data_IF_205203679951
#
_entry.id   IF_205203679951
#
_cell.length_a   1.000
_cell.length_b   1.000
_cell.length_c   1.000
_cell.angle_alpha   90.00
_cell.angle_beta   90.00
_cell.angle_gamma   90.00
#
_symmetry.space_group_name_H-M   'P 1'
#
loop_
_entity.id
_entity.type
_entity.pdbx_description
1 polymer ?
#
# COMPACT_ATOMS: atom_id res chain seq x y z
N UNK A 1 2.32 13.54 2.22
CA UNK A 1 1.90 13.04 2.76
C UNK A 1 2.54 12.16 4.47
N UNK A 2 2.53 12.15 5.24
CA UNK A 2 3.42 11.10 5.98
C UNK A 2 2.98 9.56 5.42
N UNK A 3 3.53 8.49 6.18
CA UNK A 3 2.89 6.83 5.45
C UNK A 3 2.01 6.80 6.86
N UNK A 4 1.61 7.41 7.71
CA UNK A 4 0.69 7.07 8.61
C UNK A 4 -1.08 7.48 7.83
N UNK A 5 -0.84 8.56 7.43
CA UNK A 5 -1.98 9.35 6.83
C UNK A 5 -2.23 8.48 5.28
N UNK A 6 -1.19 8.43 4.36
CA UNK A 6 -1.19 7.24 3.37
C UNK A 6 -1.78 5.82 3.70
N UNK A 7 -1.78 5.34 4.62
CA UNK A 7 -2.28 4.03 5.32
C UNK A 7 -4.27 4.49 5.57
N UNK A 8 -4.14 5.37 6.31
CA UNK A 8 -5.10 5.99 6.61
C UNK A 8 -5.80 6.18 5.08
N UNK A 9 -5.85 7.08 4.63
CA UNK A 9 -6.33 7.07 3.57
C UNK A 9 -6.67 5.92 2.03
N UNK A 10 -5.47 5.19 2.14
CA UNK A 10 -5.86 3.37 1.82
C UNK A 10 -7.15 2.83 2.44
N UNK A 11 -7.48 2.93 3.88
CA UNK A 11 -7.78 1.92 4.19
C UNK A 11 -9.16 2.84 4.19
N UNK A 12 -9.55 4.07 4.23
CA UNK A 12 -11.16 4.59 3.80
C UNK A 12 -11.14 4.10 2.56
N UNK A 13 -10.27 4.20 1.15
CA UNK A 13 -10.74 3.73 -0.05
C UNK A 13 -11.22 2.82 -0.17
N UNK A 14 -10.82 1.24 0.68
CA UNK A 14 -11.33 0.02 0.52
C UNK A 14 -12.42 -0.10 1.75
N UNK A 15 -12.78 0.60 1.74
CA UNK A 15 -13.72 0.42 3.03
C UNK A 15 -13.45 -0.31 4.19
N UNK A 16 -12.03 -0.28 4.79
CA UNK A 16 -11.55 -1.05 5.93
C UNK A 16 -11.59 -0.09 6.78
N UNK A 17 -11.89 -0.78 8.29
CA UNK A 17 -12.31 0.13 9.64
C UNK A 17 -10.99 -0.40 10.04
N UNK A 18 -9.99 0.41 10.75
CA UNK A 18 -8.42 -0.03 11.28
C UNK A 18 -8.31 1.02 12.11
N UNK A 19 -7.70 0.93 13.08
CA UNK A 19 -7.52 1.35 14.62
C UNK A 19 -6.55 1.40 14.81
N UNK A 20 -5.24 1.94 15.79
CA UNK A 20 -3.86 2.06 16.17
C UNK A 20 -3.91 0.57 16.22
N UNK A 21 -2.30 0.50 15.78
CA UNK A 21 -2.41 -1.41 17.02
C UNK A 21 -1.07 -1.79 17.79
N UNK A 22 -1.91 -2.12 19.09
CA UNK A 22 -1.96 -2.64 20.12
C UNK A 22 -0.19 -2.97 20.58
N UNK A 23 0.81 -3.83 19.17
CA UNK A 23 1.84 -4.31 18.92
C UNK A 23 2.92 -3.35 19.86
N UNK A 24 4.05 -3.65 19.94
CA UNK A 24 4.96 -2.84 20.27
C UNK A 24 5.77 -2.46 18.88
N UNK A 25 5.30 -3.36 17.83
CA UNK A 25 6.40 -3.35 16.62
C UNK A 25 6.01 -2.09 15.80
N UNK A 26 6.46 -0.95 15.60
CA UNK A 26 6.59 0.65 15.09
C UNK A 26 6.32 0.06 12.86
N UNK A 27 6.23 -1.04 12.90
CA UNK A 27 6.32 -1.55 11.63
C UNK A 27 4.61 -1.73 11.46
N UNK A 28 4.22 -1.85 12.32
CA UNK A 28 2.24 -2.46 12.68
C UNK A 28 1.69 -1.05 13.24
N UNK A 29 1.69 0.20 12.33
CA UNK A 29 0.86 1.31 13.03
C UNK A 29 -0.43 0.91 13.28
N UNK A 30 -1.20 0.54 12.56
CA UNK A 30 -2.44 -0.14 12.51
C UNK A 30 -3.08 -1.29 12.51
N UNK A 31 -4.30 -1.27 12.91
CA UNK A 31 -4.64 -3.19 12.65
C UNK A 31 -6.24 -2.98 12.28
N UNK A 32 -6.69 -4.10 11.54
CA UNK A 32 -8.20 -3.85 10.96
C UNK A 32 -9.47 -4.16 12.27
N UNK A 33 -10.03 -3.36 12.59
CA UNK A 33 -10.90 -3.43 13.55
C UNK A 33 -11.91 -4.79 13.40
N UNK A 34 -11.80 -4.78 14.75
CA UNK A 34 -12.58 -6.33 15.17
C UNK A 34 -12.34 -7.58 14.38
N UNK A 35 -10.69 -7.54 13.82
CA UNK A 35 -9.43 -8.66 13.67
C UNK A 35 -8.47 -8.95 15.08
N UNK A 36 -8.27 -10.01 15.45
CA UNK A 36 -7.56 -10.63 16.63
C UNK A 36 -6.68 -11.43 15.76
N UNK A 37 -5.10 -11.31 16.25
CA UNK A 37 -4.05 -11.65 16.38
C UNK A 37 -3.04 -11.08 15.46
N UNK A 38 -2.09 -11.64 14.85
CA UNK A 38 -1.01 -11.06 13.51
C UNK A 38 -2.22 -10.84 12.51
N UNK A 39 -3.13 -11.85 12.42
CA UNK A 39 -4.14 -11.27 11.28
C UNK A 39 -4.81 -10.10 11.34
N UNK A 40 -4.80 -9.54 11.93
CA UNK A 40 -5.47 -8.34 12.16
C UNK A 40 -4.42 -7.13 12.12
N UNK A 41 -2.98 -7.41 12.02
CA UNK A 41 -2.14 -6.40 11.60
C UNK A 41 -2.22 -6.12 10.02
N UNK A 42 -2.38 -4.55 9.91
CA UNK A 42 -2.15 -4.29 8.83
C UNK A 42 -1.03 -3.28 8.55
N UNK A 43 -0.30 -3.67 7.60
CA UNK A 43 0.36 -2.34 6.42
C UNK A 43 0.91 -2.74 4.89
N UNK A 44 -0.38 -2.34 4.15
CA UNK A 44 0.21 -2.67 2.81
C UNK A 44 1.29 -2.07 2.12
N UNK A 45 2.19 -1.27 2.99
CA UNK A 45 3.60 -0.72 2.83
C UNK A 45 4.85 -2.04 2.67
N UNK A 46 4.30 -2.77 4.00
CA UNK A 46 5.47 -3.75 3.47
C UNK A 46 5.06 -5.00 3.91
N UNK A 47 3.71 -5.23 3.74
CA UNK A 47 2.33 -6.32 3.54
C UNK A 47 2.15 -6.83 1.71
N UNK A 48 2.91 -7.68 1.29
CA UNK A 48 2.26 -7.57 0.17
C UNK A 48 1.20 -8.52 -0.32
N UNK A 49 0.54 -8.89 0.75
CA UNK A 49 -1.08 -9.39 0.72
C UNK A 49 -2.12 -8.58 1.05
N UNK A 50 -1.79 -7.47 1.72
CA UNK A 50 -2.76 -6.08 2.19
C UNK A 50 -3.12 -5.45 0.81
N UNK A 51 -1.43 -4.76 0.17
CA UNK A 51 -1.13 -4.48 -1.09
C UNK A 51 -1.65 -5.04 -2.13
N UNK A 52 -1.73 -6.40 -2.66
CA UNK A 52 -2.33 -7.13 -3.17
C UNK A 52 -4.21 -6.56 -3.28
N UNK A 53 -4.25 -7.03 -1.90
CA UNK A 53 -6.43 -7.16 -1.69
C UNK A 53 -6.44 -5.95 -2.15
N UNK A 54 -6.04 -4.94 -1.75
CA UNK A 54 -6.44 -3.30 -2.21
C UNK A 54 -6.36 -3.29 -3.08
N UNK A 55 -5.33 -3.75 -4.45
CA UNK A 55 -5.27 -3.25 -5.76
C UNK A 55 -6.53 -4.45 -6.44
N UNK A 56 -6.94 -5.40 -5.92
CA UNK A 56 -8.19 -6.01 -6.56
C UNK A 56 -9.62 -5.74 -5.65
N UNK A 57 -9.40 -5.22 -4.92
CA UNK A 57 -10.84 -4.94 -4.05
C UNK A 57 -11.36 -2.74 -4.69
N UNK A 58 -10.35 -2.62 -4.83
CA UNK A 58 -10.03 -1.18 -5.47
C UNK A 58 -9.92 -1.29 -7.09
N UNK A 59 -10.06 -1.97 -7.93
CA UNK A 59 -9.91 -2.88 -9.26
C UNK A 59 -8.64 -1.80 -9.74
N UNK A 60 -7.32 -1.62 -9.47
CA UNK A 60 -6.19 -1.23 -9.60
C UNK A 60 -5.21 -2.43 -10.28
N UNK A 61 -5.27 -1.45 -11.56
CA UNK A 61 -4.53 -2.21 -12.94
C UNK A 61 -2.87 -1.96 -12.42
N UNK A 62 -2.23 -3.36 -12.70
CA UNK A 62 -0.92 -3.71 -12.01
C UNK A 62 0.23 -3.96 -13.15
N UNK A 63 1.26 -3.25 -13.62
CA UNK A 63 1.92 -4.18 -14.72
C UNK A 63 2.89 -3.45 -14.80
N UNK A 64 4.55 -4.13 -14.88
CA UNK A 64 5.67 -3.83 -15.39
C UNK A 64 6.43 -3.34 -16.37
N UNK A 65 7.14 -2.40 -16.29
CA UNK A 65 7.54 -2.11 -17.87
C UNK A 65 9.07 -1.87 -17.88
N UNK A 66 9.76 -2.13 -18.68
CA UNK A 66 11.37 -1.93 -18.69
C UNK A 66 12.12 -3.02 -18.58
N UNK A 67 13.66 -2.91 -17.97
CA UNK A 67 14.19 -3.85 -17.73
C UNK A 67 15.32 -3.39 -17.17
N UNK A 68 16.21 -4.01 -15.82
CA UNK A 68 17.15 -3.19 -15.70
C UNK A 68 16.90 -2.12 -15.39
N UNK A 69 17.94 -0.87 -15.00
CA UNK A 69 18.05 0.46 -14.66
C UNK A 69 16.74 1.07 -15.06
N UNK A 70 16.13 0.42 -16.10
CA UNK A 70 14.44 1.21 -16.59
C UNK A 70 13.47 0.63 -15.93
N UNK A 71 13.54 -0.48 -15.09
CA UNK A 71 11.99 -1.19 -14.88
C UNK A 71 11.80 -0.29 -13.59
N UNK A 72 10.52 -0.38 -14.06
CA UNK A 72 9.22 -0.33 -13.40
C UNK A 72 8.15 -0.81 -12.73
N UNK A 73 7.43 -0.06 -11.98
CA UNK A 73 5.63 -0.88 -11.43
C UNK A 73 5.05 0.23 -11.65
N UNK A 74 3.59 0.03 -12.15
CA UNK A 74 2.72 1.05 -13.06
C UNK A 74 1.95 0.67 -12.02
N UNK A 75 0.82 1.30 -11.33
CA UNK A 75 -0.57 1.02 -10.52
C UNK A 75 -1.47 2.18 -10.68
N UNK A 76 -2.54 1.86 -11.82
CA UNK A 76 -3.24 2.36 -12.81
C UNK A 76 -1.77 4.07 -13.11
N UNK A 77 -2.32 4.67 -13.26
CA UNK A 77 -1.57 6.36 -14.18
C UNK A 77 -0.20 6.49 -12.85
N UNK A 78 -0.29 5.75 -11.56
CA UNK A 78 1.22 5.61 -10.50
C UNK A 78 2.21 5.04 -11.08
N UNK A 79 3.32 5.57 -11.49
CA UNK A 79 4.55 4.74 -11.68
C UNK A 79 5.70 4.78 -10.37
N UNK A 80 6.23 3.78 -9.81
CA UNK A 80 7.34 4.02 -9.13
C UNK A 80 8.74 2.99 -10.22
N UNK A 81 9.61 3.87 -9.78
CA UNK A 81 10.95 3.07 -10.88
C UNK A 81 11.58 2.23 -9.67
N UNK A 82 11.64 1.12 -10.04
CA UNK A 82 12.17 -0.20 -9.33
C UNK A 82 13.51 0.73 -8.51
N UNK A 83 14.49 1.03 -9.17
CA UNK A 83 15.91 1.51 -8.66
C UNK A 83 15.84 3.13 -7.55
N UNK A 84 14.26 3.26 -7.77
CA UNK A 84 14.33 4.86 -7.27
C UNK A 84 14.59 4.76 -6.09
N UNK A 85 14.66 5.77 -4.36
CA UNK A 85 14.87 5.85 -3.13
C UNK A 85 13.64 5.10 -2.84
N UNK A 86 11.92 5.19 -3.47
CA UNK A 86 11.41 4.36 -2.75
C UNK A 86 11.33 2.63 -2.76
N UNK A 87 12.04 2.35 -3.44
CA UNK A 87 12.01 0.81 -3.85
C UNK A 87 13.23 0.19 -3.58
N UNK A 88 14.42 1.07 -4.12
CA UNK A 88 15.81 0.22 -3.31
C UNK A 88 16.19 -1.04 -4.30
N UNK A 89 15.15 -0.90 -6.04
CA UNK A 89 16.12 -2.44 -6.21
C UNK A 89 14.65 -3.50 -5.43
N UNK A 90 13.33 -3.26 -5.15
CA UNK A 90 13.04 -4.21 -4.98
C UNK A 90 11.85 -3.72 -5.90
N UNK A 91 11.46 -4.60 -6.69
CA UNK A 91 10.06 -4.60 -7.96
C UNK A 91 8.74 -4.48 -6.97
N UNK A 92 8.98 -5.45 -5.56
CA UNK A 92 7.77 -5.70 -4.75
C UNK A 92 7.69 -4.32 -4.15
N UNK A 93 8.70 -4.40 -3.46
CA UNK A 93 8.49 -2.66 -2.40
C UNK A 93 7.84 -1.51 -3.74
N UNK A 94 8.72 -1.43 -5.02
CA UNK A 94 7.87 -0.50 -6.32
C UNK A 94 6.05 -0.59 -6.43
N UNK A 95 6.04 -1.89 -6.12
CA UNK A 95 4.36 -2.43 -6.22
C UNK A 95 3.61 -1.93 -4.91
N UNK A 96 3.75 -2.35 -4.08
CA UNK A 96 3.21 -2.09 -3.02
C UNK A 96 3.43 -0.36 -2.63
N UNK A 97 4.56 0.30 -3.29
CA UNK A 97 4.11 1.83 -3.38
C UNK A 97 3.41 2.20 -3.86
N UNK A 98 3.27 1.84 -4.96
CA UNK A 98 2.81 2.24 -6.41
C UNK A 98 0.87 2.04 -6.02
N UNK A 99 0.62 0.67 -5.56
CA UNK A 99 -1.09 0.81 -5.36
C UNK A 99 -1.60 1.34 -4.14
N UNK A 100 -0.41 1.90 -3.01
CA UNK A 100 -0.63 2.22 -1.30
C UNK A 100 -1.16 3.49 -1.85
N UNK A 101 -0.12 4.38 -2.88
CA UNK A 101 -0.29 6.19 -3.32
C UNK A 101 -1.72 5.44 -3.94
N UNK A 102 -1.95 5.31 -5.14
CA UNK A 102 -3.49 5.08 -5.56
C UNK A 102 -4.73 4.98 -4.82
N UNK A 103 -4.41 4.06 -3.87
CA UNK A 103 -5.57 3.77 -2.45
C UNK A 103 -5.38 4.90 -2.51
N UNK A 104 -4.47 5.75 -1.26
CA UNK A 104 -4.58 6.74 -0.81
C UNK A 104 -5.32 8.44 -1.46
N UNK A 105 -4.56 8.20 -2.46
CA UNK A 105 -5.18 9.28 -3.59
C UNK A 105 -6.83 9.06 -3.99
N UNK A 106 -6.98 7.91 -3.81
CA UNK A 106 -8.85 7.72 -3.87
C UNK A 106 -9.27 7.89 -2.64
N UNK A 107 -8.83 7.22 -1.52
CA UNK A 107 -9.48 8.06 -0.22
C UNK A 107 -9.55 9.03 -0.07
N UNK A 108 -7.96 10.31 -0.47
CA UNK A 108 -8.08 11.70 -0.34
C UNK A 108 -9.51 12.13 -1.23
N UNK A 109 -9.94 11.64 -2.43
CA UNK A 109 -11.49 12.35 -3.02
C UNK A 109 -12.27 11.53 -2.54
N UNK A 110 -12.77 10.47 -1.15
CA UNK A 110 -13.92 10.41 -0.89
C UNK A 110 -14.26 11.56 0.19
N UNK A 111 -15.63 11.98 0.14
CA UNK A 111 -16.52 11.93 2.02
C UNK A 111 -16.12 12.05 2.70
#
# INVERSE_FOLDING_TARGET
MTELQELLLAAKAAGIEVEPCTCSDPKWPLRIRGKSGTRAHWNPSINDGDAFKLAIDLGIQIHVEGSGESEAVWADDTMVWVDSEHAHGDRRKAARTAIVSVAAQRGEQMP
#
